data_IF_583504622654
#
_entry.id   IF_583504622654
#
_cell.length_a   1.000
_cell.length_b   1.000
_cell.length_c   1.000
_cell.angle_alpha   90.00
_cell.angle_beta   90.00
_cell.angle_gamma   90.00
#
_symmetry.space_group_name_H-M   'P 1'
#
loop_
_entity.id
_entity.type
_entity.pdbx_description
1 polymer ?
#
# COMPACT_ATOMS: atom_id res chain seq x y z
N UNK A 1 -20.20 14.97 -9.71
CA UNK A 1 -19.40 15.40 -8.47
C UNK A 1 -19.32 13.70 -8.80
N UNK A 2 -17.69 13.33 -8.25
CA UNK A 2 -17.55 11.74 -8.17
C UNK A 2 -18.50 11.47 -7.04
N UNK A 3 -18.80 10.00 -7.10
CA UNK A 3 -19.62 9.48 -6.42
C UNK A 3 -18.57 9.19 -4.84
N UNK A 4 -18.67 9.33 -3.51
CA UNK A 4 -17.80 8.61 -2.64
C UNK A 4 -19.25 8.36 -1.82
N UNK A 5 -18.68 6.88 -1.35
CA UNK A 5 -18.96 6.00 -0.35
C UNK A 5 -18.32 5.74 0.88
N UNK A 6 -18.93 6.67 1.71
CA UNK A 6 -18.01 6.38 2.80
C UNK A 6 -18.61 5.82 4.58
N UNK A 7 -17.75 4.68 4.92
CA UNK A 7 -18.68 4.24 6.38
C UNK A 7 -17.45 4.37 7.13
N UNK A 8 -18.17 4.66 8.47
CA UNK A 8 -17.24 4.82 9.49
C UNK A 8 -17.54 3.34 10.59
N UNK A 9 -16.43 3.03 11.02
CA UNK A 9 -16.74 1.46 11.46
C UNK A 9 -16.35 1.53 12.96
N UNK A 10 -17.02 0.66 13.35
CA UNK A 10 -17.54 0.13 15.37
C UNK A 10 -15.92 0.04 15.49
N UNK A 11 -15.36 0.63 16.13
CA UNK A 11 -14.28 0.23 16.70
C UNK A 11 -14.14 -0.78 17.49
N UNK A 12 -15.49 -0.89 18.32
CA UNK A 12 -15.36 -1.91 19.60
C UNK A 12 -15.52 -3.69 18.71
N UNK A 13 -15.78 -3.72 17.21
CA UNK A 13 -15.89 -4.85 16.38
C UNK A 13 -15.08 -4.54 15.67
N UNK A 14 -14.41 -3.88 14.95
CA UNK A 14 -13.39 -3.79 13.79
C UNK A 14 -12.36 -4.12 14.24
N UNK A 15 -11.97 -4.10 15.73
CA UNK A 15 -10.54 -4.69 15.99
C UNK A 15 -10.92 -5.76 17.76
N UNK A 16 -9.69 -6.60 17.39
CA UNK A 16 -9.95 -7.37 18.59
C UNK A 16 -10.50 -9.02 17.72
N UNK A 17 -10.22 -9.88 18.69
CA UNK A 17 -10.60 -11.02 18.51
C UNK A 17 -12.32 -11.63 18.99
N UNK A 18 -12.94 -10.17 18.64
CA UNK A 18 -14.90 -10.58 18.89
C UNK A 18 -14.97 -11.59 17.72
N UNK A 19 -16.06 -12.46 17.98
CA UNK A 19 -16.66 -13.13 16.65
C UNK A 19 -17.87 -11.83 16.42
N UNK A 20 -17.53 -11.41 15.28
CA UNK A 20 -18.34 -10.66 14.79
C UNK A 20 -19.89 -11.29 13.51
N UNK A 21 -19.49 -12.52 13.41
CA UNK A 21 -20.50 -13.08 12.62
C UNK A 21 -22.00 -12.64 12.82
N UNK A 22 -22.16 -12.66 14.00
CA UNK A 22 -23.86 -12.48 14.29
C UNK A 22 -24.35 -11.17 14.79
N UNK A 23 -23.14 -9.75 14.54
CA UNK A 23 -22.81 -8.48 14.62
C UNK A 23 -23.89 -8.10 13.21
N UNK A 24 -25.35 -7.30 13.71
CA UNK A 24 -25.44 -6.50 12.57
C UNK A 24 -24.69 -5.69 11.64
N UNK A 25 -24.59 -5.61 10.27
CA UNK A 25 -23.68 -4.99 9.11
C UNK A 25 -24.51 -3.28 9.37
N UNK A 26 -25.34 -2.98 9.66
CA UNK A 26 -25.56 -1.29 10.62
C UNK A 26 -24.56 -1.22 11.88
N UNK A 27 -24.46 -2.45 13.03
CA UNK A 27 -24.08 -2.10 13.91
C UNK A 27 -22.37 -2.43 13.71
N UNK A 28 -21.79 -2.88 12.74
CA UNK A 28 -20.41 -2.80 12.00
C UNK A 28 -19.46 -1.55 11.77
N UNK A 29 -20.64 -1.09 10.77
CA UNK A 29 -19.64 0.10 9.88
C UNK A 29 -21.38 0.79 9.60
N UNK A 30 -21.28 2.03 10.14
CA UNK A 30 -22.37 2.99 9.40
C UNK A 30 -21.90 3.95 7.70
N UNK A 31 -22.95 3.67 6.83
CA UNK A 31 -22.63 4.82 5.89
C UNK A 31 -23.29 6.07 6.12
N UNK A 32 -22.08 7.06 6.23
CA UNK A 32 -22.41 8.67 6.32
C UNK A 32 -21.96 9.82 5.10
N UNK A 33 -22.41 10.25 5.25
CA UNK A 33 -22.13 11.22 4.56
C UNK A 33 -20.95 12.07 4.52
N UNK A 34 -20.17 11.80 3.44
CA UNK A 34 -18.68 12.45 3.15
C UNK A 34 -18.14 13.64 3.66
N UNK A 35 -19.62 14.53 3.42
CA UNK A 35 -19.05 16.88 3.68
C UNK A 35 -20.00 16.48 5.28
N UNK A 36 -20.38 15.54 5.89
CA UNK A 36 -20.87 16.23 7.12
C UNK A 36 -19.98 15.45 7.95
N UNK A 37 -18.53 14.61 8.14
CA UNK A 37 -17.74 13.78 8.76
C UNK A 37 -17.09 14.71 9.29
N UNK A 38 -16.82 14.72 11.15
CA UNK A 38 -15.76 15.52 11.59
C UNK A 38 -14.69 14.35 12.19
N UNK A 39 -13.58 14.70 11.75
CA UNK A 39 -12.47 14.21 12.76
C UNK A 39 -12.08 15.03 13.68
N UNK A 40 -12.03 14.60 15.20
CA UNK A 40 -11.31 15.71 16.10
C UNK A 40 -10.36 15.82 15.72
N UNK A 41 -9.86 16.98 16.17
CA UNK A 41 -8.62 18.22 16.08
C UNK A 41 -7.22 17.43 16.99
N UNK A 42 -7.76 16.69 18.01
CA UNK A 42 -7.21 15.92 18.58
C UNK A 42 -7.09 14.45 18.47
N UNK A 43 -7.70 14.24 17.10
CA UNK A 43 -7.63 12.78 16.85
C UNK A 43 -5.63 12.91 16.63
N UNK A 44 -5.12 11.28 16.69
CA UNK A 44 -3.78 11.46 16.47
C UNK A 44 -3.14 11.64 15.76
N UNK A 45 -4.44 10.54 14.43
CA UNK A 45 -3.75 10.63 12.90
C UNK A 45 -4.10 12.25 12.67
N UNK A 46 -4.41 13.10 13.09
CA UNK A 46 -5.10 14.78 12.57
C UNK A 46 -2.90 15.18 13.06
N UNK A 47 -2.99 15.41 14.56
CA UNK A 47 -1.73 15.64 15.30
C UNK A 47 -0.64 14.80 14.88
N UNK A 48 -0.20 13.57 15.06
CA UNK A 48 0.93 13.12 14.41
C UNK A 48 1.16 12.22 13.19
N UNK A 49 0.01 12.19 12.45
CA UNK A 49 -0.06 11.13 11.37
C UNK A 49 -0.05 9.65 11.74
N UNK A 50 -0.67 8.91 13.35
CA UNK A 50 -0.47 7.98 14.28
C UNK A 50 -1.67 7.43 13.48
N UNK A 51 -1.54 6.37 12.61
CA UNK A 51 -2.38 5.47 12.25
C UNK A 51 -1.60 4.61 11.22
N UNK A 52 -2.69 3.81 9.98
CA UNK A 52 -2.00 3.05 8.80
C UNK A 52 -3.11 2.92 7.85
N UNK A 53 -3.09 2.58 6.78
CA UNK A 53 -4.01 2.36 5.31
C UNK A 53 -3.62 1.60 4.73
N UNK A 54 -4.41 0.78 4.26
CA UNK A 54 -4.82 0.34 2.41
C UNK A 54 -5.22 1.07 1.67
N UNK A 55 -4.99 0.92 0.03
CA UNK A 55 -5.36 1.39 -1.00
C UNK A 55 -5.53 0.43 -1.87
N UNK A 56 -6.48 0.12 -2.87
CA UNK A 56 -6.56 -0.86 -4.11
C UNK A 56 -7.32 -0.70 -4.82
N UNK A 57 -7.37 -0.88 -5.91
CA UNK A 57 -8.05 -0.54 -7.62
C UNK A 57 -9.34 -1.50 -7.10
N UNK A 58 -11.06 -1.10 -7.07
CA UNK A 58 -12.11 -2.15 -7.40
C UNK A 58 -12.40 -2.12 -9.22
N UNK A 59 -11.67 -3.08 -9.78
CA UNK A 59 -11.63 -3.22 -10.53
C UNK A 59 -13.24 -4.42 -11.45
N UNK A 60 -14.07 -4.11 -12.08
CA UNK A 60 -14.97 -4.60 -12.04
C UNK A 60 -16.37 -5.25 -11.01
N UNK A 61 -15.86 -4.40 -9.81
CA UNK A 61 -16.82 -4.84 -8.82
C UNK A 61 -15.32 -5.80 -8.23
N UNK A 62 -14.50 -6.08 -8.06
CA UNK A 62 -13.58 -7.10 -7.41
C UNK A 62 -12.36 -6.12 -6.63
N UNK A 63 -11.97 -5.96 -5.62
CA UNK A 63 -11.30 -5.02 -5.05
C UNK A 63 -9.85 -6.43 -5.21
N UNK A 64 -8.68 -5.64 -5.93
CA UNK A 64 -7.42 -6.41 -6.66
C UNK A 64 -6.88 -6.65 -5.03
N UNK A 65 -6.22 -7.98 -5.02
CA UNK A 65 -5.75 -8.31 -4.22
C UNK A 65 -5.68 -8.11 -2.84
N UNK A 66 -7.21 -7.83 -2.47
CA UNK A 66 -7.71 -7.53 -1.13
C UNK A 66 -7.08 -8.28 0.16
N UNK A 67 -6.91 -9.97 0.01
CA UNK A 67 -6.24 -10.45 1.02
C UNK A 67 -4.97 -9.80 1.68
N UNK A 68 -3.86 -9.99 0.34
CA UNK A 68 -3.03 -9.07 0.75
C UNK A 68 -2.69 -7.60 0.91
N UNK A 69 -3.96 -6.75 1.10
CA UNK A 69 -4.04 -5.94 1.52
C UNK A 69 -4.68 -5.79 2.99
N UNK A 70 -5.43 -6.96 3.39
CA UNK A 70 -5.65 -7.10 4.96
C UNK A 70 -4.55 -7.85 5.66
N UNK A 71 -3.89 -8.53 5.01
CA UNK A 71 -2.40 -9.30 6.12
C UNK A 71 -1.75 -7.58 6.46
N UNK A 72 -1.07 -7.03 5.22
CA UNK A 72 -0.53 -5.91 5.12
C UNK A 72 -0.99 -4.80 6.24
N UNK A 73 -2.15 -4.62 6.00
CA UNK A 73 -2.91 -3.90 7.54
C UNK A 73 -3.06 -4.24 8.65
N UNK A 74 -2.80 -5.96 8.90
CA UNK A 74 -2.57 -6.33 10.25
C UNK A 74 -0.96 -6.01 10.78
N UNK A 75 -0.07 -6.33 9.48
CA UNK A 75 1.47 -6.33 9.87
C UNK A 75 1.93 -5.02 10.20
N UNK A 76 1.42 -3.89 9.13
CA UNK A 76 1.39 -2.20 9.91
C UNK A 76 0.13 -1.97 11.07
N UNK A 77 -0.49 -2.75 11.45
CA UNK A 77 -1.40 -2.52 13.06
C UNK A 77 -0.09 -2.92 14.04
N UNK A 78 0.61 -4.42 14.19
CA UNK A 78 1.13 -4.68 15.19
C UNK A 78 2.77 -3.87 15.16
N UNK A 79 3.34 -3.40 14.16
CA UNK A 79 4.07 -2.96 13.73
C UNK A 79 4.40 -1.43 14.39
N UNK A 80 3.16 -0.84 14.36
CA UNK A 80 2.54 -0.01 15.13
C UNK A 80 1.74 -0.35 16.20
N UNK A 81 1.87 -1.43 16.92
CA UNK A 81 1.42 -1.77 18.13
C UNK A 81 -0.14 -0.66 18.66
N UNK A 82 -0.86 -0.85 17.33
CA UNK A 82 -2.83 -1.17 17.23
C UNK A 82 -3.12 -2.07 17.51
N UNK A 83 -4.55 -2.05 18.00
CA UNK A 83 -5.23 -2.72 18.50
C UNK A 83 -5.45 -3.93 17.03
N UNK A 84 -5.26 -5.26 17.28
CA UNK A 84 -5.39 -6.12 16.12
C UNK A 84 -6.91 -6.25 15.05
N UNK A 85 -6.51 -5.72 13.84
CA UNK A 85 -7.76 -5.77 12.64
C UNK A 85 -8.38 -7.07 13.11
N UNK A 86 -10.09 -6.80 13.16
CA UNK A 86 -10.37 -7.67 12.58
C UNK A 86 -11.17 -8.25 11.17
N UNK A 87 -10.19 -8.93 11.02
CA UNK A 87 -10.50 -9.31 9.23
C UNK A 87 -11.88 -9.39 8.76
N UNK A 88 -12.35 -10.20 9.55
CA UNK A 88 -14.00 -10.71 9.15
C UNK A 88 -14.90 -9.64 9.26
N UNK A 89 -14.82 -8.79 9.66
CA UNK A 89 -15.41 -7.55 10.36
C UNK A 89 -15.07 -6.01 9.19
N UNK A 90 -14.05 -6.34 9.04
CA UNK A 90 -13.80 -5.16 7.97
C UNK A 90 -13.98 -5.79 6.51
N UNK A 91 -13.90 -7.17 6.11
CA UNK A 91 -14.65 -7.48 4.90
C UNK A 91 -15.43 -7.36 4.78
N UNK A 92 -16.69 -7.84 5.62
CA UNK A 92 -17.94 -7.37 5.51
C UNK A 92 -18.49 -5.81 5.17
N UNK A 93 -17.20 -4.96 6.27
CA UNK A 93 -17.70 -3.44 6.08
C UNK A 93 -17.30 -3.27 4.88
N UNK A 94 -15.70 -3.50 3.97
CA UNK A 94 -15.71 -3.54 2.84
C UNK A 94 -16.90 -3.80 1.74
N UNK A 95 -17.64 -4.87 1.87
CA UNK A 95 -18.43 -5.58 1.19
C UNK A 95 -19.82 -4.47 1.46
N UNK A 96 -20.19 -4.00 2.38
CA UNK A 96 -20.95 -2.97 2.61
C UNK A 96 -21.20 -1.70 1.95
N UNK A 97 -19.58 -1.23 2.09
CA UNK A 97 -19.49 0.09 1.40
C UNK A 97 -19.51 -0.08 -0.34
N UNK A 98 -18.61 -0.93 -0.68
CA UNK A 98 -18.90 -1.96 -2.36
C UNK A 98 -20.21 -1.61 -2.83
N UNK A 99 -20.88 -1.85 -2.35
CA UNK A 99 -22.73 -2.74 -2.14
C UNK A 99 -23.74 -1.12 -2.64
N UNK A 100 -23.18 -0.29 -1.76
CA UNK A 100 -23.71 1.19 -1.76
C UNK A 100 -23.22 2.10 -2.85
N UNK A 101 -21.78 1.49 -3.42
CA UNK A 101 -21.23 2.62 -4.60
C UNK A 101 -21.78 2.01 -5.82
N UNK A 102 -22.35 2.96 -6.56
CA UNK A 102 -23.32 3.13 -7.93
C UNK A 102 -22.67 4.02 -8.96
N UNK A 103 -21.38 4.26 -8.92
CA UNK A 103 -20.49 5.34 -9.70
C UNK A 103 -20.51 4.29 -11.25
N UNK A 104 -20.96 4.79 -12.19
CA UNK A 104 -20.23 3.56 -13.49
C UNK A 104 -18.35 3.87 -13.27
N UNK A 105 -17.66 4.34 -12.77
CA UNK A 105 -16.54 4.10 -12.69
C UNK A 105 -15.80 3.02 -12.91
N UNK A 106 -14.88 2.60 -14.06
CA UNK A 106 -14.68 1.08 -14.08
C UNK A 106 -13.88 0.91 -13.06
N UNK A 107 -12.88 1.57 -12.51
CA UNK A 107 -11.47 1.29 -11.64
C UNK A 107 -11.97 2.43 -10.29
N UNK A 108 -12.67 2.65 -9.50
CA UNK A 108 -12.52 3.36 -8.02
C UNK A 108 -11.38 2.80 -6.99
N UNK A 109 -11.05 3.34 -6.71
CA UNK A 109 -10.24 3.07 -5.76
C UNK A 109 -10.89 2.71 -4.24
N UNK A 110 -10.72 1.96 -3.75
CA UNK A 110 -11.09 1.36 -2.30
C UNK A 110 -9.95 1.81 -1.31
N UNK A 111 -10.41 2.65 0.16
CA UNK A 111 -9.48 2.75 0.71
C UNK A 111 -9.87 2.34 2.37
N UNK A 112 -8.79 2.10 2.98
CA UNK A 112 -9.44 1.59 4.76
C UNK A 112 -8.34 2.23 5.08
N UNK A 113 -8.87 3.33 6.03
CA UNK A 113 -8.08 4.31 7.18
C UNK A 113 -8.03 4.02 8.26
N UNK A 114 -7.28 3.55 9.44
CA UNK A 114 -7.55 3.65 10.66
C UNK A 114 -6.55 4.66 11.31
N UNK A 115 -7.16 5.49 12.04
CA UNK A 115 -6.92 6.00 12.81
C UNK A 115 -6.37 5.25 14.58
N UNK A 116 -4.96 5.94 15.37
CA UNK A 116 -5.53 5.08 16.60
C UNK A 116 -6.07 5.58 17.12
N UNK A 117 -6.97 6.74 16.96
CA UNK A 117 -8.11 7.76 17.62
C UNK A 117 -7.79 8.53 18.32
N UNK A 118 -8.58 8.92 19.59
CA UNK A 118 -7.95 10.16 21.00
C UNK A 118 -7.17 9.52 21.62
N UNK A 119 -6.40 10.26 22.56
CA UNK A 119 -5.79 10.25 23.45
C UNK A 119 -6.63 10.60 24.47
N UNK A 120 -7.19 9.33 25.20
CA UNK A 120 -8.11 9.35 26.34
C UNK A 120 -7.84 9.56 27.93
N UNK A 121 -6.23 10.10 28.12
CA UNK A 121 -5.84 9.94 29.29
C UNK A 121 -5.40 11.16 29.55
N UNK A 122 -4.35 11.65 28.44
CA UNK A 122 -3.60 12.78 28.47
C UNK A 122 -3.39 13.98 27.45
N UNK A 123 -4.45 13.84 26.70
CA UNK A 123 -5.02 14.88 25.69
C UNK A 123 -3.63 15.05 24.65
N UNK A 124 -2.13 14.91 24.83
CA UNK A 124 -1.39 15.00 24.22
C UNK A 124 0.02 14.40 24.03
N UNK A 125 0.34 13.18 24.06
CA UNK A 125 1.01 12.70 23.16
C UNK A 125 2.08 11.89 23.65
N UNK A 126 2.64 11.58 24.91
CA UNK A 126 3.03 11.03 25.93
C UNK A 126 2.97 9.38 26.00
N UNK A 127 1.88 9.88 26.74
CA UNK A 127 0.73 8.21 27.23
C UNK A 127 0.08 7.56 26.51
N UNK A 128 -0.35 7.93 25.24
CA UNK A 128 -0.93 7.62 24.08
C UNK A 128 -0.37 6.53 23.33
N UNK A 129 0.90 6.95 23.19
CA UNK A 129 2.16 5.58 22.94
C UNK A 129 2.54 4.58 23.75
N UNK A 130 2.10 4.78 25.23
CA UNK A 130 2.55 3.88 26.11
C UNK A 130 0.92 3.25 26.68
N UNK A 131 0.29 3.90 26.73
CA UNK A 131 -0.99 3.46 27.58
C UNK A 131 -1.87 2.44 26.66
N UNK A 132 -1.52 2.32 25.51
CA UNK A 132 -2.44 1.06 25.05
C UNK A 132 -4.08 1.59 24.80
N UNK A 133 -4.39 2.50 25.55
CA UNK A 133 -5.97 3.25 25.99
C UNK A 133 -6.52 4.00 24.85
N UNK A 134 -6.11 3.51 23.78
CA UNK A 134 -6.85 4.57 22.46
C UNK A 134 -7.90 3.73 21.87
N UNK A 135 -9.27 4.20 21.88
CA UNK A 135 -10.01 4.17 20.55
C UNK A 135 -10.01 3.92 18.89
N UNK A 136 -9.59 3.25 18.20
CA UNK A 136 -9.10 3.59 17.06
C UNK A 136 -10.63 3.74 16.53
N UNK A 137 -10.36 4.52 15.15
CA UNK A 137 -11.23 4.63 14.37
C UNK A 137 -10.97 4.10 12.82
N UNK A 138 -11.81 3.45 12.48
CA UNK A 138 -11.49 2.89 11.18
C UNK A 138 -12.93 3.39 10.52
N UNK A 139 -12.30 4.26 8.92
CA UNK A 139 -12.91 4.81 7.95
C UNK A 139 -12.49 3.68 6.79
N UNK A 140 -13.79 2.92 5.87
CA UNK A 140 -13.50 2.30 4.40
C UNK A 140 -14.78 3.27 3.87
N UNK A 141 -13.99 3.69 2.40
CA UNK A 141 -14.39 3.97 1.32
C UNK A 141 -14.14 4.25 0.36
N UNK A 142 -14.91 3.83 -1.07
CA UNK A 142 -14.73 4.11 -2.15
C UNK A 142 -15.27 5.72 -3.38
N UNK A 143 -14.17 5.87 -4.08
CA UNK A 143 -13.83 6.97 -4.48
C UNK A 143 -13.55 6.66 -5.89
N UNK A 144 -14.53 7.39 -6.76
CA UNK A 144 -14.12 7.41 -8.27
C UNK A 144 -13.15 8.48 -8.74
N UNK A 145 -12.78 9.55 -7.60
CA UNK A 145 -11.20 10.34 -7.82
C UNK A 145 -9.76 9.84 -7.30
N UNK A 146 -9.44 8.72 -6.92
CA UNK A 146 -8.54 8.06 -6.83
C UNK A 146 -8.42 6.75 -7.82
N UNK A 147 -9.29 6.74 -8.79
CA UNK A 147 -8.41 5.65 -10.33
C UNK A 147 -7.24 6.40 -10.69
N UNK A 148 -6.10 5.58 -10.47
CA UNK A 148 -5.12 6.34 -11.53
C UNK A 148 -5.30 4.66 -12.70
N UNK A 149 -5.86 5.30 -13.87
CA UNK A 149 -5.68 4.86 -15.18
C UNK A 149 -4.33 5.05 -15.55
N UNK A 150 -3.69 6.17 -15.71
CA UNK A 150 -2.09 6.11 -16.11
C UNK A 150 -1.33 4.95 -16.50
N UNK A 151 -0.77 4.33 -17.57
CA UNK A 151 -0.07 3.05 -18.03
C UNK A 151 1.31 3.77 -18.81
N UNK A 152 1.57 5.14 -18.94
CA UNK A 152 2.28 5.50 -19.63
C UNK A 152 3.47 5.82 -19.41
N UNK A 153 4.50 5.57 -19.99
CA UNK A 153 6.20 5.61 -19.50
C UNK A 153 6.09 7.04 -18.74
N UNK A 154 7.06 6.54 -17.70
CA UNK A 154 7.56 7.93 -16.60
C UNK A 154 8.88 7.84 -16.79
N UNK A 155 9.37 8.67 -16.29
CA UNK A 155 10.83 9.43 -16.00
C UNK A 155 10.72 9.47 -14.43
N UNK A 156 11.70 8.94 -13.64
CA UNK A 156 12.15 9.16 -13.02
C UNK A 156 13.62 9.23 -12.24
N UNK A 157 13.60 9.93 -11.01
CA UNK A 157 15.10 10.15 -10.38
C UNK A 157 15.73 9.65 -9.38
N UNK A 158 16.55 9.46 -8.51
CA UNK A 158 16.89 8.79 -7.73
C UNK A 158 17.12 10.06 -6.71
N UNK A 159 16.80 9.65 -5.43
CA UNK A 159 17.00 10.15 -4.33
C UNK A 159 17.48 9.13 -3.22
N UNK A 160 18.21 9.94 -1.99
CA UNK A 160 18.68 9.01 -1.04
C UNK A 160 17.72 8.73 0.17
N UNK A 161 17.23 8.09 0.91
CA UNK A 161 16.09 7.45 2.18
C UNK A 161 17.17 8.49 3.27
N UNK A 162 18.22 8.87 3.06
CA UNK A 162 18.83 9.41 4.31
C UNK A 162 19.78 8.77 5.56
N UNK A 163 19.14 6.99 5.69
CA UNK A 163 19.97 5.99 6.52
C UNK A 163 20.16 4.39 6.01
N UNK A 164 21.00 3.78 6.52
CA UNK A 164 21.22 2.40 5.69
C UNK A 164 20.74 1.48 5.95
N UNK A 165 20.37 0.65 5.38
CA UNK A 165 19.66 -0.66 4.70
C UNK A 165 19.25 -1.46 5.39
N UNK A 166 20.38 -1.69 6.72
CA UNK A 166 20.57 -2.30 8.18
C UNK A 166 19.19 -1.36 9.03
N UNK A 167 19.13 -0.62 8.62
CA UNK A 167 18.44 0.40 9.77
C UNK A 167 17.33 -0.24 10.64
N UNK A 168 16.27 -1.07 9.69
CA UNK A 168 15.17 -1.43 10.30
C UNK A 168 14.98 -2.47 11.90
N UNK A 169 16.56 -3.17 11.50
CA UNK A 169 17.38 -4.11 12.31
C UNK A 169 17.66 -3.50 13.65
N UNK A 170 18.12 -2.32 13.38
CA UNK A 170 19.01 -1.31 14.39
C UNK A 170 17.99 -0.23 14.89
N UNK A 171 16.68 0.25 14.23
CA UNK A 171 16.36 1.13 14.76
C UNK A 171 14.81 0.77 14.53
N UNK A 172 13.67 -0.24 15.08
CA UNK A 172 12.62 -0.49 14.60
C UNK A 172 11.39 0.26 14.73
N UNK A 173 11.63 1.71 15.44
CA UNK A 173 10.53 2.58 16.13
C UNK A 173 10.80 3.74 14.82
N UNK A 174 11.73 3.60 13.40
CA UNK A 174 11.25 4.37 12.74
C UNK A 174 10.25 3.28 11.80
N UNK A 175 9.85 2.46 12.02
CA UNK A 175 8.29 1.59 11.49
C UNK A 175 8.41 1.59 9.86
N UNK A 176 9.82 1.48 9.41
CA UNK A 176 10.25 1.33 8.23
C UNK A 176 9.49 -0.02 7.73
N UNK A 177 8.57 -0.19 6.80
CA UNK A 177 7.34 -1.18 6.44
C UNK A 177 6.30 -1.31 7.18
N UNK A 178 6.28 -0.21 7.60
CA UNK A 178 4.74 -0.13 7.88
C UNK A 178 4.03 0.55 7.45
N UNK A 179 2.79 0.71 6.77
CA UNK A 179 1.81 1.35 5.82
C UNK A 179 1.22 2.49 7.09
N UNK A 180 1.52 3.56 7.04
CA UNK A 180 1.51 4.38 8.52
C UNK A 180 0.71 5.67 7.31
N UNK A 181 0.14 6.51 8.33
CA UNK A 181 -0.64 8.05 7.82
C UNK A 181 0.87 8.79 7.89
N UNK A 182 1.84 8.73 8.41
CA UNK A 182 3.03 10.16 8.09
C UNK A 182 3.70 9.95 6.69
N UNK A 183 3.09 10.48 5.95
CA UNK A 183 2.80 10.22 4.31
C UNK A 183 4.06 12.01 3.74
N UNK A 184 3.66 12.75 4.99
CA UNK A 184 4.57 14.10 4.79
C UNK A 184 6.35 13.53 3.92
N UNK A 185 6.98 12.52 4.47
CA UNK A 185 7.85 12.42 3.58
C UNK A 185 7.63 12.20 1.88
N UNK A 186 6.98 10.99 2.01
CA UNK A 186 6.45 10.91 0.39
C UNK A 186 5.82 11.98 -0.46
N UNK A 187 5.36 12.49 0.31
CA UNK A 187 4.69 14.04 -0.40
C UNK A 187 5.89 15.33 -0.83
N UNK A 188 7.01 14.74 0.56
CA UNK A 188 8.03 15.97 -0.30
C UNK A 188 8.64 15.23 -1.22
N UNK A 189 8.65 14.03 -1.32
CA UNK A 189 9.75 13.60 -2.94
C UNK A 189 8.84 13.80 -3.79
N UNK A 190 7.54 13.63 -3.51
CA UNK A 190 6.79 13.70 -5.08
C UNK A 190 6.71 15.32 -5.01
N UNK A 191 6.94 16.34 -4.64
CA UNK A 191 6.95 17.86 -4.62
C UNK A 191 8.58 17.75 -5.38
N UNK A 192 9.45 17.17 -5.00
CA UNK A 192 10.82 17.12 -5.78
C UNK A 192 10.94 16.71 -6.94
N UNK A 193 10.45 15.57 -6.77
CA UNK A 193 9.81 15.18 -8.45
C UNK A 193 9.60 16.33 -9.71
N UNK A 194 8.46 17.07 -8.93
CA UNK A 194 7.58 17.72 -9.66
C UNK A 194 9.15 19.29 -9.68
N UNK A 195 9.37 19.62 -9.25
CA UNK A 195 10.82 20.75 -9.32
C UNK A 195 11.87 20.22 -9.81
N UNK A 196 11.76 18.51 -10.18
CA UNK A 196 13.13 18.10 -11.36
C UNK A 196 12.33 17.94 -12.85
N UNK A 197 11.21 18.03 -12.57
CA UNK A 197 10.56 17.90 -13.99
C UNK A 197 10.05 16.40 -14.48
N UNK A 198 9.99 15.30 -13.39
CA UNK A 198 10.50 14.08 -13.27
C UNK A 198 8.75 13.48 -13.02
N UNK A 199 8.35 12.55 -13.29
CA UNK A 199 7.02 11.87 -12.97
C UNK A 199 6.84 11.15 -11.41
N UNK A 200 8.40 10.54 -11.35
CA UNK A 200 8.46 9.76 -9.43
C UNK A 200 9.69 9.27 -9.05
N UNK A 201 10.01 9.09 -8.59
CA UNK A 201 11.50 8.80 -7.55
C UNK A 201 11.77 6.86 -7.24
N UNK A 202 13.15 6.84 -7.25
CA UNK A 202 13.50 6.22 -6.54
C UNK A 202 14.54 5.87 -5.75
N UNK A 203 13.75 5.27 -4.16
CA UNK A 203 14.70 5.66 -3.26
C UNK A 203 15.98 4.77 -3.00
N UNK A 204 17.30 5.32 -2.90
CA UNK A 204 18.02 4.31 -2.19
C UNK A 204 18.94 4.23 -0.72
N UNK A 205 19.44 3.91 0.50
CA UNK A 205 19.77 3.76 1.58
C UNK A 205 21.37 4.61 1.30
N UNK A 206 22.09 5.16 2.60
CA UNK A 206 23.35 5.93 2.16
C UNK A 206 24.30 4.76 2.58
N UNK A 207 24.31 3.58 2.22
CA UNK A 207 25.14 2.35 1.88
C UNK A 207 24.80 1.49 0.64
N UNK A 208 23.76 2.24 -0.47
CA UNK A 208 23.84 2.22 -1.87
C UNK A 208 23.12 1.43 -2.07
N UNK A 209 22.11 0.78 -1.78
CA UNK A 209 20.86 0.13 -1.81
C UNK A 209 19.56 0.46 -2.44
N UNK A 210 19.03 0.23 -3.49
CA UNK A 210 17.68 0.37 -3.56
C UNK A 210 16.74 -0.05 -2.65
N UNK A 211 15.94 0.53 -2.52
CA UNK A 211 14.80 0.79 -1.57
C UNK A 211 13.51 0.44 -2.46
N UNK A 212 12.47 1.79 -2.12
CA UNK A 212 11.38 1.62 -3.15
C UNK A 212 11.19 2.73 -3.34
N UNK A 213 9.92 3.02 -4.33
CA UNK A 213 9.40 4.52 -4.42
C UNK A 213 8.19 5.13 -3.03
N UNK A 214 8.17 5.98 -3.48
CA UNK A 214 7.08 7.09 -2.38
C UNK A 214 6.01 6.42 -2.09
N UNK A 215 5.67 5.38 -3.08
CA UNK A 215 4.48 5.11 -3.26
C UNK A 215 3.54 3.71 -3.66
N UNK A 216 4.84 3.16 -4.41
CA UNK A 216 5.55 2.20 -5.49
C UNK A 216 6.26 1.01 -5.37
N UNK A 217 6.87 -0.05 -5.37
CA UNK A 217 7.42 -0.83 -5.43
C UNK A 217 8.23 -0.63 -6.65
N UNK A 218 9.44 -0.53 -7.45
CA UNK A 218 10.31 -1.06 -7.95
C UNK A 218 10.61 -2.15 -8.44
N UNK A 219 10.50 -2.86 -9.58
CA UNK A 219 10.87 -3.85 -10.04
C UNK A 219 11.68 -3.78 -11.36
N UNK A 220 12.60 -4.31 -11.86
CA UNK A 220 14.05 -4.78 -12.68
C UNK A 220 13.96 -6.07 -13.28
N UNK A 221 13.74 -5.42 -14.87
CA UNK A 221 14.01 -6.92 -15.39
C UNK A 221 15.80 -7.16 -16.14
N UNK A 222 15.99 -8.54 -16.01
CA UNK A 222 17.54 -8.86 -16.32
C UNK A 222 17.20 -10.24 -17.42
N UNK A 223 16.74 -9.98 -18.71
CA UNK A 223 16.80 -11.27 -19.59
C UNK A 223 15.13 -11.62 -19.05
N UNK A 224 15.19 -12.78 -18.69
CA UNK A 224 13.79 -13.47 -18.07
C UNK A 224 13.47 -13.44 -16.99
N UNK A 225 14.44 -12.92 -16.10
CA UNK A 225 14.64 -12.49 -14.78
C UNK A 225 13.47 -10.87 -14.02
N UNK A 226 12.61 -11.11 -13.33
CA UNK A 226 12.06 -10.24 -12.56
C UNK A 226 12.64 -10.19 -11.18
N UNK A 227 13.26 -8.61 -11.05
CA UNK A 227 13.95 -8.40 -9.28
C UNK A 227 13.88 -7.36 -8.72
N UNK A 228 13.03 -7.66 -7.33
CA UNK A 228 12.77 -6.37 -6.51
C UNK A 228 13.31 -6.39 -5.47
N UNK A 229 13.47 -5.18 -4.75
CA UNK A 229 14.35 -5.11 -3.27
C UNK A 229 13.47 -6.06 -2.54
N UNK A 230 14.74 -6.57 -1.82
CA UNK A 230 14.18 -7.64 -0.14
C UNK A 230 13.25 -6.92 0.45
N UNK A 231 11.68 -6.78 0.68
CA UNK A 231 11.10 -6.05 1.90
C UNK A 231 12.06 -6.15 3.66
N UNK A 232 12.79 -7.03 3.95
CA UNK A 232 13.19 -7.13 4.78
C UNK A 232 14.55 -5.88 5.17
N UNK A 233 14.48 -5.22 4.22
CA UNK A 233 15.48 -3.91 4.13
C UNK A 233 14.71 -2.76 5.03
N UNK A 234 13.12 -2.99 4.87
CA UNK A 234 12.45 -1.79 5.83
C UNK A 234 11.66 -1.00 4.24
N UNK A 235 11.29 -1.83 3.44
CA UNK A 235 10.56 -1.24 2.64
C UNK A 235 9.01 -1.73 2.76
N UNK A 236 8.03 -1.44 1.65
CA UNK A 236 6.76 -1.82 1.54
C UNK A 236 6.60 -3.29 1.24
N UNK A 237 6.36 -4.59 1.39
CA UNK A 237 6.21 -5.59 0.73
C UNK A 237 4.68 -5.29 -0.81
N UNK A 238 4.80 -5.01 -1.51
CA UNK A 238 3.81 -4.27 -2.51
C UNK A 238 3.18 -5.62 -3.11
N UNK A 239 1.74 -5.09 -2.47
CA UNK A 239 0.33 -5.85 -2.78
C UNK A 239 0.77 -6.34 -4.69
N UNK A 240 0.51 -5.10 -5.66
CA UNK A 240 0.94 -5.15 -7.01
C UNK A 240 2.11 -6.37 -7.31
N UNK A 241 3.09 -5.67 -6.78
CA UNK A 241 4.34 -6.73 -7.11
C UNK A 241 4.10 -7.70 -6.55
N UNK A 242 3.69 -8.21 -5.75
CA UNK A 242 3.66 -9.47 -6.13
C UNK A 242 2.49 -10.41 -6.92
N UNK A 243 1.77 -9.36 -7.16
CA UNK A 243 0.75 -9.92 -8.77
C UNK A 243 1.35 -10.18 -9.54
N UNK A 244 2.42 -9.26 -9.92
CA UNK A 244 3.35 -8.95 -11.28
C UNK A 244 4.08 -10.37 -11.10
N UNK A 245 4.96 -10.70 -9.90
CA UNK A 245 5.51 -11.75 -9.71
C UNK A 245 4.76 -13.11 -9.81
N UNK A 246 3.59 -13.12 -9.64
CA UNK A 246 3.01 -14.36 -9.70
C UNK A 246 2.37 -14.45 -11.21
N UNK A 247 2.00 -13.09 -12.08
CA UNK A 247 2.23 -13.49 -13.68
C UNK A 247 3.48 -13.82 -13.77
N UNK A 248 4.77 -13.48 -13.77
CA UNK A 248 5.78 -14.25 -14.23
C UNK A 248 6.17 -15.40 -13.96
N UNK A 249 5.82 -16.15 -12.60
CA UNK A 249 6.12 -17.64 -12.53
C UNK A 249 5.29 -17.86 -13.61
N UNK A 250 3.39 -17.52 -13.57
CA UNK A 250 2.74 -18.14 -14.58
C UNK A 250 3.11 -18.36 -15.87
N UNK A 251 4.20 -17.49 -16.39
CA UNK A 251 4.63 -17.31 -17.79
C UNK A 251 6.08 -18.29 -18.18
N UNK A 252 6.40 -18.69 -16.50
CA UNK A 252 7.49 -19.62 -16.89
C UNK A 252 8.99 -18.56 -16.67
N UNK A 253 8.51 -17.29 -16.17
CA UNK A 253 10.22 -16.29 -15.88
C UNK A 253 10.48 -16.73 -14.65
N UNK A 254 11.60 -16.20 -14.24
CA UNK A 254 12.47 -16.53 -12.43
C UNK A 254 11.56 -15.13 -12.05
N UNK A 255 11.56 -14.95 -10.56
CA UNK A 255 11.39 -13.99 -9.82
C UNK A 255 12.41 -13.72 -8.35
N UNK A 256 12.67 -12.95 -8.41
CA UNK A 256 13.94 -12.68 -7.00
C UNK A 256 13.67 -11.85 -6.38
N UNK A 257 13.43 -11.59 -5.39
CA UNK A 257 13.78 -11.21 -3.94
C UNK A 257 15.01 -10.56 -3.55
N UNK A 258 15.98 -9.31 -4.13
CA UNK A 258 16.84 -9.55 -3.21
C UNK A 258 17.67 -8.08 -2.54
N UNK A 259 18.69 -8.04 -1.86
CA UNK A 259 18.95 -6.99 -1.13
C UNK A 259 19.99 -6.08 -2.55
N UNK A 260 19.57 -5.41 -3.35
CA UNK A 260 19.28 -4.74 -5.22
C UNK A 260 20.42 -3.86 -4.58
N UNK A 261 21.99 -3.56 -5.09
CA UNK A 261 22.49 -2.69 -5.31
C UNK A 261 21.96 -1.79 -6.04
N UNK A 262 21.88 -0.39 -5.84
CA UNK A 262 21.64 0.84 -6.90
C UNK A 262 22.80 0.79 -8.25
N UNK A 263 23.43 0.28 -7.88
CA UNK A 263 24.26 0.43 -9.21
C UNK A 263 23.90 -0.41 -10.43
N UNK A 264 23.24 -2.05 -9.65
CA UNK A 264 23.09 -2.80 -10.30
C UNK A 264 20.99 -2.95 -10.82
N UNK A 265 20.76 -2.05 -9.97
CA UNK A 265 19.29 -1.49 -11.04
C UNK A 265 19.73 -0.51 -12.21
N UNK A 266 20.41 0.05 -12.00
CA UNK A 266 20.92 0.62 -12.76
C UNK A 266 20.90 -0.07 -14.48
N UNK A 267 21.37 -0.95 -14.30
CA UNK A 267 21.70 -2.08 -15.32
C UNK A 267 20.50 -2.65 -15.71
N UNK A 268 19.72 -2.98 -15.31
CA UNK A 268 18.33 -3.33 -15.95
C UNK A 268 18.23 -3.28 -17.17
N UNK A 269 17.18 -3.91 -18.04
CA UNK A 269 16.96 -4.27 -19.04
C UNK A 269 15.84 -3.21 -19.31
N UNK A 270 14.90 -3.61 -18.28
CA UNK A 270 13.47 -3.10 -18.47
C UNK A 270 13.65 -2.63 -16.86
N UNK A 271 12.93 -1.11 -16.30
CA UNK A 271 12.52 -0.96 -15.28
C UNK A 271 10.76 -0.70 -14.98
N UNK A 272 9.87 -0.76 -13.79
CA UNK A 272 9.00 -1.26 -13.58
C UNK A 272 8.49 -0.72 -12.27
N UNK A 273 7.40 0.49 -12.33
CA UNK A 273 7.00 1.25 -11.48
C UNK A 273 5.61 0.05 -10.61
N UNK A 274 5.18 -0.17 -9.80
CA UNK A 274 3.89 -1.00 -9.64
C UNK A 274 3.54 -0.68 -8.24
N UNK A 275 2.33 0.18 -8.37
CA UNK A 275 1.31 -0.04 -7.25
C UNK A 275 -0.02 0.13 -7.63
N UNK A 276 -1.05 -0.15 -6.71
CA UNK A 276 -2.16 0.25 -6.49
C UNK A 276 -3.37 -0.80 -7.93
N UNK A 277 -2.27 -2.09 -8.05
CA UNK A 277 -2.90 -2.75 -8.91
C UNK A 277 -2.38 -2.70 -10.52
N UNK A 278 -1.72 -1.55 -10.76
CA UNK A 278 -1.04 -1.06 -12.22
C UNK A 278 0.59 -1.44 -11.88
N UNK A 279 1.52 -1.89 -12.98
CA UNK A 279 2.35 -1.89 -13.58
C UNK A 279 2.53 -0.51 -14.73
N UNK A 280 3.30 0.20 -14.26
CA UNK A 280 4.03 1.21 -15.14
C UNK A 280 5.28 1.33 -15.89
N UNK A 281 5.74 1.40 -17.22
CA UNK A 281 6.93 1.13 -17.47
C UNK A 281 7.39 2.74 -16.76
N UNK A 282 8.77 2.51 -16.96
CA UNK A 282 9.86 3.36 -16.40
C UNK A 282 10.49 3.89 -17.90
N UNK A 283 10.91 4.46 -18.35
CA UNK A 283 11.40 4.68 -19.91
C UNK A 283 12.92 5.76 -19.65
N UNK A 284 12.83 6.29 -18.43
CA UNK A 284 14.20 7.14 -17.82
C UNK A 284 14.65 7.03 -16.45
N UNK A 285 15.79 6.75 -15.88
CA UNK A 285 16.38 7.02 -14.28
C UNK A 285 17.36 7.82 -14.72
N UNK A 286 17.53 9.07 -13.58
CA UNK A 286 18.74 10.05 -14.16
C UNK A 286 18.95 10.13 -15.14
N UNK A 287 18.69 10.40 -16.00
CA UNK A 287 18.78 10.24 -17.61
C UNK A 287 19.32 9.26 -18.52
N UNK A 288 19.52 8.31 -17.68
CA UNK A 288 19.67 6.67 -18.64
C UNK A 288 18.55 6.51 -19.31
N UNK A 289 18.09 6.52 -20.40
CA UNK A 289 17.03 5.72 -21.27
C UNK A 289 16.58 4.15 -20.70
N UNK A 290 15.56 3.84 -20.47
CA UNK A 290 15.29 2.11 -20.66
C UNK A 290 14.25 1.70 -21.80
N UNK A 291 14.28 0.68 -22.26
CA UNK A 291 13.36 -0.25 -22.94
C UNK A 291 12.21 -0.72 -22.41
N UNK A 292 10.95 -0.13 -23.37
CA UNK A 292 9.53 0.21 -22.64
C UNK A 292 8.79 -0.74 -23.44
N UNK A 293 8.13 -2.07 -23.03
CA UNK A 293 7.57 -2.64 -23.65
C UNK A 293 6.11 -2.94 -23.62
N UNK A 294 5.42 -1.92 -24.17
CA UNK A 294 3.59 -1.74 -23.72
C UNK A 294 2.87 -2.36 -24.01
N UNK A 295 3.22 -4.06 -24.87
CA UNK A 295 2.57 -5.40 -25.18
C UNK A 295 2.66 -5.89 -23.44
N UNK A 296 3.49 -6.19 -22.65
CA UNK A 296 3.86 -7.05 -21.65
C UNK A 296 3.31 -6.11 -20.37
N UNK A 297 3.31 -4.62 -20.63
CA UNK A 297 2.76 -3.88 -19.26
C UNK A 297 1.22 -4.14 -19.74
N UNK A 298 0.59 -4.36 -20.92
CA UNK A 298 -0.88 -4.91 -21.18
C UNK A 298 -1.23 -5.97 -20.73
N UNK A 299 -0.35 -6.98 -20.93
CA UNK A 299 -0.38 -7.68 -20.61
C UNK A 299 -0.70 -8.32 -19.28
N UNK A 300 0.58 -8.18 -18.13
CA UNK A 300 0.60 -8.07 -17.16
C UNK A 300 -0.51 -7.38 -15.99
N UNK A 301 -1.24 -6.08 -16.80
CA UNK A 301 -2.21 -5.56 -16.08
C UNK A 301 -3.16 -6.01 -16.29
N UNK A 302 -3.60 -6.43 -17.77
CA UNK A 302 -4.63 -7.79 -17.83
C UNK A 302 -4.70 -8.77 -16.65
N UNK A 303 -3.64 -9.53 -16.43
CA UNK A 303 -3.28 -10.19 -15.56
C UNK A 303 -3.90 -10.33 -14.27
N UNK A 304 -3.20 -8.88 -13.46
CA UNK A 304 -3.83 -8.45 -12.51
C UNK A 304 -5.41 -8.00 -12.20
N UNK A 305 -5.72 -7.10 -13.74
CA UNK A 305 -7.62 -6.94 -12.93
C UNK A 305 -8.29 -7.97 -13.43
N UNK A 306 -8.10 -9.05 -13.90
CA UNK A 306 -8.80 -9.94 -14.28
C UNK A 306 -8.63 -11.56 -12.76
N UNK A 307 -7.56 -11.14 -11.91
CA UNK A 307 -7.35 -11.61 -11.12
C UNK A 307 -6.68 -13.32 -11.58
N UNK A 308 -5.91 -13.51 -12.65
CA UNK A 308 -5.50 -14.64 -12.81
C UNK A 308 -4.27 -15.07 -12.24
N UNK A 309 -3.74 -13.84 -11.45
CA UNK A 309 -2.73 -13.64 -10.52
C UNK A 309 -3.14 -14.08 -9.49
N UNK A 310 -4.26 -14.05 -8.79
CA UNK A 310 -4.90 -14.41 -7.36
C UNK A 310 -4.91 -15.32 -7.15
N UNK A 311 -4.60 -16.87 -7.66
CA UNK A 311 -4.13 -18.21 -7.66
C UNK A 311 -3.72 -18.82 -6.29
N UNK A 312 -3.92 -19.11 -4.95
CA UNK A 312 -3.15 -19.50 -3.93
C UNK A 312 -1.76 -21.26 -4.57
N UNK A 313 -2.34 -21.41 -5.79
CA UNK A 313 -1.50 -22.81 -6.03
C UNK A 313 -0.17 -22.45 -6.66
N UNK A 314 -0.17 -21.10 -7.01
CA UNK A 314 1.79 -20.99 -7.17
C UNK A 314 2.52 -21.02 -5.86
N UNK A 315 1.92 -21.45 -4.45
CA UNK A 315 3.12 -21.42 -3.90
C UNK A 315 3.70 -20.08 -3.33
N UNK A 316 3.34 -18.95 -4.07
CA UNK A 316 3.23 -17.59 -3.41
C UNK A 316 2.06 -17.42 -2.29
N UNK A 317 3.02 -18.17 -1.27
CA UNK A 317 2.59 -17.87 0.10
C UNK A 317 1.97 -16.84 0.70
N UNK A 318 0.86 -16.87 1.69
CA UNK A 318 0.77 -15.11 1.98
C UNK A 318 2.56 -14.44 2.58
N UNK A 319 2.23 -13.38 3.28
CA UNK A 319 3.63 -12.50 3.50
C UNK A 319 4.36 -13.47 4.78
N UNK A 320 5.24 -14.41 3.52
CA UNK A 320 5.53 -15.70 4.21
C UNK A 320 6.36 -15.77 5.30
N UNK A 321 7.06 -16.58 5.34
CA UNK A 321 7.74 -16.65 6.57
C UNK A 321 9.51 -15.92 6.12
N UNK A 322 8.75 -14.19 5.70
CA UNK A 322 9.62 -13.51 6.35
C UNK A 322 9.11 -13.56 8.14
N UNK A 323 9.54 -14.12 8.73
CA UNK A 323 9.76 -13.90 10.19
C UNK A 323 10.54 -12.31 10.22
N UNK A 324 10.26 -11.33 10.50
CA UNK A 324 10.28 -9.81 10.99
C UNK A 324 11.15 -9.65 12.34
#
# INVERSE_FOLDING_TARGET
MSSIVLGMGNGAVMFGDRDASNVPDDDLIQLVNPAAVNISAFDLSVLRGDGIFEATTVFKGFPISLENHLRRLSDSARLMDLPTPNIAAITRGIEKVMSAYDDPEPAPLLRIIVSRGLDQETGIGKAAAASGNTAPTIFIFEDAKGALHETDPISMASMTRGYPSDITARAPWLLNGAKTLSYAFNCAVHRECARRGVGDAVLFSDDGYTLECPNSSIVARYGDALVTPDPRIGILHGTSQREMFAWALQEGQNTQYKKLPFAELREADRLYMVHGGWVIPVNELDGKAYAVDMAEIAAINDAIHTGRTHNDALGIGPFGDYDV
#
